data_IF_811751923056
#
_entry.id   IF_811751923056
#
_cell.length_a   1.000
_cell.length_b   1.000
_cell.length_c   1.000
_cell.angle_alpha   90.00
_cell.angle_beta   90.00
_cell.angle_gamma   90.00
#
_symmetry.space_group_name_H-M   'P 1'
#
loop_
_entity.id
_entity.type
_entity.pdbx_description
1 polymer ?
#
# COMPACT_ATOMS: atom_id res chain seq x y z
N UNK A 1 7.78 6.52 -0.18
CA UNK A 1 6.32 6.84 -1.20
C UNK A 1 6.00 5.83 -1.76
N UNK A 2 4.74 5.20 -1.68
CA UNK A 2 3.99 4.84 -2.93
C UNK A 2 2.92 5.64 -3.45
N UNK A 3 3.42 5.38 -4.96
CA UNK A 3 3.08 6.50 -5.85
C UNK A 3 2.28 5.36 -7.34
N UNK A 4 1.13 4.99 -6.88
CA UNK A 4 0.42 4.07 -7.97
C UNK A 4 0.16 4.95 -9.48
N UNK A 5 0.18 6.14 -9.50
CA UNK A 5 0.02 7.24 -10.82
C UNK A 5 1.41 7.50 -10.89
N UNK A 6 2.44 8.04 -10.67
CA UNK A 6 4.03 7.93 -10.92
C UNK A 6 4.23 9.45 -11.31
N UNK A 7 3.16 10.07 -10.14
CA UNK A 7 3.12 11.83 -9.95
C UNK A 7 3.86 12.17 -8.80
N UNK A 8 4.49 11.68 -8.18
CA UNK A 8 5.74 12.36 -7.48
C UNK A 8 6.89 11.73 -7.94
N UNK A 9 7.56 10.95 -9.06
CA UNK A 9 8.83 10.30 -9.31
C UNK A 9 9.58 11.75 -9.84
N UNK A 10 8.86 12.84 -10.36
CA UNK A 10 10.33 14.11 -11.13
C UNK A 10 10.19 14.92 -9.72
N UNK A 11 9.76 15.04 -8.53
CA UNK A 11 9.75 16.08 -7.21
C UNK A 11 11.08 14.87 -6.47
N UNK A 12 10.86 13.37 -6.51
CA UNK A 12 11.86 12.62 -6.13
C UNK A 12 13.76 12.79 -6.59
N UNK A 13 13.47 12.79 -7.64
CA UNK A 13 14.57 12.45 -8.64
C UNK A 13 15.24 14.19 -8.48
N UNK A 14 14.62 15.16 -8.21
CA UNK A 14 14.72 16.64 -8.12
C UNK A 14 15.73 16.81 -6.59
N UNK A 15 14.78 15.70 -5.49
CA UNK A 15 15.46 16.34 -4.50
C UNK A 15 16.69 15.04 -4.18
N UNK A 16 17.21 14.66 -5.07
CA UNK A 16 18.10 13.51 -5.32
C UNK A 16 18.25 12.28 -4.53
N UNK A 17 16.51 11.96 -4.20
CA UNK A 17 16.20 10.51 -4.20
C UNK A 17 16.13 9.36 -5.44
N UNK A 18 15.44 7.94 -5.02
CA UNK A 18 15.57 6.94 -5.58
C UNK A 18 13.73 6.88 -6.08
N UNK A 19 13.77 6.66 -7.39
CA UNK A 19 12.59 6.11 -7.75
C UNK A 19 12.63 4.57 -8.28
N UNK A 20 12.02 3.86 -8.06
CA UNK A 20 11.93 2.32 -8.16
C UNK A 20 10.39 2.15 -8.73
N UNK A 21 10.64 2.13 -10.33
CA UNK A 21 9.71 1.63 -11.37
C UNK A 21 9.07 -0.14 -11.08
N UNK A 22 7.94 -0.78 -10.44
CA UNK A 22 7.46 -2.11 -11.19
C UNK A 22 6.66 -1.67 -12.21
N UNK A 23 6.31 -2.59 -13.31
CA UNK A 23 5.64 -2.53 -14.09
C UNK A 23 5.85 -3.81 -15.11
N UNK A 24 4.93 -4.31 -15.28
CA UNK A 24 4.87 -5.59 -16.55
C UNK A 24 6.21 -5.77 -17.33
N UNK A 25 6.89 -4.38 -17.77
CA UNK A 25 8.34 -4.68 -18.60
C UNK A 25 9.13 -4.19 -17.87
N UNK A 26 9.73 -3.40 -16.58
CA UNK A 26 10.60 -3.01 -15.82
C UNK A 26 11.24 -4.20 -15.65
N UNK A 27 12.71 -4.12 -15.05
CA UNK A 27 13.78 -5.30 -14.75
C UNK A 27 13.58 -4.93 -13.39
N UNK A 28 12.86 -4.11 -12.73
CA UNK A 28 12.84 -4.67 -11.16
C UNK A 28 11.56 -5.22 -10.44
N UNK A 29 11.88 -5.99 -9.68
CA UNK A 29 11.14 -7.23 -8.98
C UNK A 29 10.97 -6.81 -7.78
N UNK A 30 9.99 -7.32 -7.22
CA UNK A 30 9.71 -6.82 -5.58
C UNK A 30 8.77 -8.16 -5.30
N UNK A 31 9.45 -9.35 -4.45
CA UNK A 31 8.86 -10.84 -4.26
C UNK A 31 8.00 -9.99 -3.13
N UNK A 32 6.67 -11.17 -3.29
CA UNK A 32 5.99 -10.76 -2.02
C UNK A 32 5.87 -12.22 -0.77
N UNK A 33 7.19 -12.89 -1.49
CA UNK A 33 7.77 -14.09 -0.32
C UNK A 33 8.91 -13.63 0.58
N UNK A 34 9.29 -12.82 0.48
CA UNK A 34 10.42 -11.94 1.04
C UNK A 34 10.28 -12.53 2.44
N UNK A 35 10.95 -12.58 3.37
CA UNK A 35 10.66 -12.46 4.69
C UNK A 35 11.78 -12.09 5.68
N UNK A 36 11.88 -11.49 6.50
CA UNK A 36 12.99 -10.94 7.67
C UNK A 36 12.93 -12.38 8.85
N UNK A 37 13.73 -12.60 8.93
CA UNK A 37 13.55 -13.53 10.00
C UNK A 37 14.42 -13.07 11.73
N UNK A 38 15.02 -12.65 11.44
CA UNK A 38 15.59 -12.42 12.50
C UNK A 38 15.66 -11.07 13.11
N UNK A 39 13.59 -11.04 13.25
CA UNK A 39 13.39 -9.37 13.79
C UNK A 39 13.02 -9.79 15.36
N UNK A 40 13.30 -9.35 16.53
CA UNK A 40 13.59 -10.19 17.54
C UNK A 40 12.70 -9.39 18.08
N UNK A 41 11.76 -9.71 18.83
CA UNK A 41 10.67 -9.36 19.90
C UNK A 41 9.53 -9.00 19.46
N UNK A 42 8.47 -9.96 19.37
CA UNK A 42 7.01 -10.24 18.99
C UNK A 42 6.45 -11.15 18.17
N UNK A 43 5.19 -10.91 17.56
CA UNK A 43 4.78 -11.76 16.83
C UNK A 43 5.77 -12.82 15.88
N UNK A 44 5.73 -14.27 15.20
CA UNK A 44 6.82 -14.62 14.94
C UNK A 44 6.74 -14.28 12.96
N UNK A 45 7.70 -13.93 12.47
CA UNK A 45 7.86 -13.22 11.46
C UNK A 45 6.71 -14.66 10.49
N UNK A 46 7.01 -15.38 10.15
CA UNK A 46 6.15 -16.35 9.64
C UNK A 46 4.82 -16.29 9.86
N UNK A 47 4.24 -16.39 11.03
CA UNK A 47 2.47 -16.13 11.43
C UNK A 47 2.63 -14.53 10.40
N UNK A 48 3.20 -13.38 10.44
CA UNK A 48 2.56 -11.99 10.08
C UNK A 48 2.71 -12.34 8.26
N UNK A 49 4.04 -13.39 8.00
CA UNK A 49 3.78 -13.58 6.44
C UNK A 49 2.56 -14.57 6.23
N UNK A 50 2.14 -15.17 6.78
CA UNK A 50 1.17 -15.85 6.68
C UNK A 50 0.24 -14.95 6.21
N UNK A 51 0.05 -14.27 7.38
CA UNK A 51 -1.37 -13.12 7.06
C UNK A 51 -1.60 -12.30 5.81
N UNK A 52 -0.21 -12.04 5.61
CA UNK A 52 -0.23 -11.33 4.40
C UNK A 52 -0.51 -12.12 2.95
N UNK A 53 0.02 -13.41 3.30
CA UNK A 53 0.20 -14.39 1.79
C UNK A 53 -1.64 -14.95 1.82
N UNK A 54 -2.21 -14.51 2.72
CA UNK A 54 -3.68 -14.86 3.00
C UNK A 54 -4.46 -13.65 2.29
N UNK A 55 -3.97 -12.54 2.94
CA UNK A 55 -4.47 -11.64 2.11
C UNK A 55 -4.28 -11.26 0.87
N UNK A 56 -3.60 -11.72 0.33
CA UNK A 56 -2.93 -11.74 -1.15
C UNK A 56 -3.59 -12.63 -1.69
N UNK A 57 -3.84 -14.05 -1.56
CA UNK A 57 -4.18 -14.60 -1.87
C UNK A 57 -5.99 -14.77 -1.77
N UNK A 58 -5.81 -13.95 -0.99
CA UNK A 58 -7.68 -13.46 -0.92
C UNK A 58 -7.73 -12.42 -2.29
N UNK A 59 -7.04 -11.66 -2.55
CA UNK A 59 -7.26 -10.55 -3.54
C UNK A 59 -7.24 -11.35 -5.44
N UNK A 60 -6.01 -12.59 -5.12
CA UNK A 60 -5.70 -12.83 -6.11
C UNK A 60 -7.30 -14.31 -6.53
N UNK A 61 -7.51 -14.83 -5.81
CA UNK A 61 -8.86 -15.72 -5.91
C UNK A 61 -10.11 -14.86 -6.28
N UNK A 62 -10.21 -13.94 -4.84
CA UNK A 62 -11.48 -12.58 -5.77
C UNK A 62 -12.88 -13.22 -5.40
N UNK A 63 -13.81 -12.60 -6.05
CA UNK A 63 -15.04 -12.81 -5.72
C UNK A 63 -15.66 -12.22 -4.46
N UNK A 64 -17.16 -11.86 -3.80
CA UNK A 64 -18.00 -11.81 -3.43
C UNK A 64 -17.69 -11.90 -2.09
N UNK A 65 -17.35 -13.62 -1.81
CA UNK A 65 -17.63 -14.56 -0.51
C UNK A 65 -15.56 -14.49 -0.03
N UNK A 66 -15.22 -13.88 -0.72
CA UNK A 66 -13.60 -14.43 -0.23
C UNK A 66 -12.98 -15.52 -0.23
N UNK A 67 -12.01 -15.67 0.43
CA UNK A 67 -11.41 -17.28 0.70
C UNK A 67 -12.42 -18.05 1.35
N UNK A 68 -12.72 -19.10 1.41
CA UNK A 68 -13.76 -20.00 2.05
C UNK A 68 -12.68 -20.51 3.66
N UNK A 69 -13.31 -21.00 5.00
CA UNK A 69 -12.22 -21.44 6.00
C UNK A 69 -11.34 -22.67 5.52
N UNK A 70 -11.80 -23.56 4.36
CA UNK A 70 -10.80 -24.94 3.92
C UNK A 70 -9.87 -24.36 3.70
N UNK A 71 -10.31 -23.29 2.37
CA UNK A 71 -8.78 -22.63 1.70
C UNK A 71 -7.94 -22.05 2.76
N UNK A 72 -8.10 -21.15 3.58
CA UNK A 72 -7.16 -20.43 4.63
C UNK A 72 -6.42 -21.57 4.77
N UNK A 73 -6.95 -22.05 5.53
CA UNK A 73 -6.20 -23.41 6.43
C UNK A 73 -4.90 -24.63 5.47
N UNK A 74 -5.45 -25.13 4.39
CA UNK A 74 -4.76 -25.05 3.25
C UNK A 74 -3.79 -24.31 2.78
N UNK A 75 -4.16 -22.88 2.93
CA UNK A 75 -2.72 -21.88 1.87
C UNK A 75 -2.24 -21.84 3.59
N UNK A 76 -2.32 -21.43 4.81
CA UNK A 76 -2.02 -21.38 5.83
C UNK A 76 -0.59 -22.59 6.22
N UNK A 77 -1.16 -23.97 5.91
CA UNK A 77 -0.75 -24.82 5.92
C UNK A 77 0.86 -25.10 4.52
N UNK A 78 0.36 -24.71 3.44
CA UNK A 78 1.46 -24.89 2.21
C UNK A 78 2.51 -23.37 2.82
N UNK A 79 1.82 -22.46 2.86
CA UNK A 79 3.10 -21.30 3.83
C UNK A 79 4.38 -21.89 4.53
N UNK A 80 3.69 -22.75 5.52
CA UNK A 80 4.44 -23.23 6.33
C UNK A 80 5.67 -24.21 6.13
N UNK A 81 4.61 -24.81 4.63
CA UNK A 81 5.72 -25.92 4.18
C UNK A 81 6.64 -25.40 3.42
N UNK A 82 6.85 -24.28 2.42
CA UNK A 82 7.67 -23.57 2.01
C UNK A 82 8.62 -22.94 2.68
N UNK A 83 8.55 -22.78 3.89
CA UNK A 83 9.43 -22.06 4.67
C UNK A 83 9.92 -22.86 5.71
N UNK A 84 9.49 -24.32 5.57
CA UNK A 84 9.92 -24.97 6.44
C UNK A 84 11.98 -24.86 6.98
N UNK A 85 12.31 -24.77 5.32
CA UNK A 85 13.77 -25.24 5.70
C UNK A 85 14.44 -23.71 6.49
N UNK A 86 13.79 -22.39 6.45
CA UNK A 86 14.19 -21.16 6.73
C UNK A 86 13.66 -21.10 8.19
N UNK A 87 12.56 -21.67 8.24
CA UNK A 87 12.24 -22.03 9.70
C UNK A 87 13.08 -22.50 10.41
N UNK A 88 13.97 -23.49 10.42
CA UNK A 88 14.82 -24.43 10.71
C UNK A 88 16.15 -23.88 10.91
N UNK A 89 16.65 -22.47 9.98
CA UNK A 89 17.89 -22.07 10.35
C UNK A 89 18.60 -22.86 9.40
N UNK A 90 18.23 -23.79 8.32
CA UNK A 90 19.14 -24.35 6.85
C UNK A 90 20.18 -23.39 6.76
N UNK A 91 20.88 -23.31 6.58
CA UNK A 91 22.42 -22.39 5.46
C UNK A 91 21.85 -22.64 4.23
N UNK A 92 21.17 -24.28 3.75
CA UNK A 92 20.87 -23.86 2.34
C UNK A 92 19.70 -23.40 1.97
N UNK A 93 18.72 -23.35 2.75
CA UNK A 93 17.43 -22.32 2.97
C UNK A 93 17.23 -21.42 1.92
N UNK A 94 16.82 -21.35 0.46
CA UNK A 94 16.42 -20.03 -0.02
C UNK A 94 15.19 -19.78 0.45
N UNK A 95 15.16 -18.30 -0.02
CA UNK A 95 13.75 -17.78 -0.01
C UNK A 95 12.71 -17.87 -0.94
N UNK A 96 11.61 -18.74 -0.77
CA UNK A 96 10.48 -19.67 -1.33
C UNK A 96 10.23 -18.21 -2.65
N UNK A 97 10.05 -18.49 -3.65
CA UNK A 97 8.90 -17.71 -4.45
C UNK A 97 7.39 -17.52 -4.85
N UNK A 98 6.69 -17.31 -4.98
CA UNK A 98 5.49 -17.49 -5.31
C UNK A 98 4.77 -18.91 -6.04
N UNK A 99 5.65 -19.52 -6.65
CA UNK A 99 5.49 -20.62 -7.73
C UNK A 99 5.73 -21.68 -6.88
N UNK A 100 6.92 -21.60 -6.01
CA UNK A 100 6.76 -22.76 -4.92
C UNK A 100 5.59 -22.95 -3.86
N UNK A 101 4.66 -21.79 -3.64
CA UNK A 101 3.91 -21.56 -2.82
C UNK A 101 2.46 -22.46 -3.56
N UNK A 102 2.64 -21.92 -5.10
CA UNK A 102 1.34 -22.51 -6.10
C UNK A 102 1.62 -23.68 -6.14
N UNK A 103 3.04 -24.56 -6.56
CA UNK A 103 3.17 -25.71 -6.41
C UNK A 103 3.15 -26.65 -5.15
N UNK A 104 3.34 -26.08 -3.77
CA UNK A 104 2.61 -26.83 -2.55
C UNK A 104 1.33 -26.95 -2.91
N UNK A 105 0.84 -25.82 -3.31
CA UNK A 105 -0.74 -26.15 -3.22
C UNK A 105 -1.25 -27.14 -4.32
N UNK A 106 -0.64 -27.43 -5.81
CA UNK A 106 -1.31 -28.09 -6.38
C UNK A 106 -0.68 -29.84 -5.69
N UNK A 107 0.20 -29.99 -4.56
CA UNK A 107 0.40 -31.15 -4.05
C UNK A 107 -0.45 -31.46 -3.55
N UNK A 108 -1.63 -30.85 -2.80
CA UNK A 108 -2.44 -30.77 -1.34
C UNK A 108 -3.70 -31.89 -2.47
N UNK A 109 -4.54 -32.54 -1.26
CA UNK A 109 -5.41 -33.46 -2.10
C UNK A 109 -6.99 -32.98 -2.24
N UNK A 110 -7.41 -31.61 -1.18
CA UNK A 110 -8.21 -31.12 -1.17
C UNK A 110 -8.74 -29.87 -2.87
N UNK A 111 -9.92 -30.24 -3.30
CA UNK A 111 -10.23 -29.07 -4.43
C UNK A 111 -10.25 -28.01 -4.24
N UNK A 112 -10.24 -27.07 -3.07
CA UNK A 112 -10.22 -26.09 -2.47
C UNK A 112 -8.51 -25.60 -2.57
N UNK A 113 -8.06 -26.12 -2.91
CA UNK A 113 -6.08 -25.86 -2.86
C UNK A 113 -5.78 -25.86 -4.29
N UNK A 114 -6.41 -26.81 -5.43
CA UNK A 114 -6.51 -26.41 -6.82
C UNK A 114 -7.51 -25.34 -7.05
N UNK A 115 -8.14 -24.96 -6.50
CA UNK A 115 -9.00 -23.67 -6.92
C UNK A 115 -8.22 -22.57 -6.47
N UNK A 116 -6.85 -22.23 -5.60
CA UNK A 116 -6.42 -21.32 -4.85
C UNK A 116 -5.21 -21.74 -5.80
N UNK A 117 -4.41 -22.68 -6.54
CA UNK A 117 -3.73 -22.68 -7.33
C UNK A 117 -4.14 -22.23 -8.48
N UNK A 118 -5.22 -22.40 -8.86
CA UNK A 118 -5.30 -22.20 -10.68
C UNK A 118 -6.12 -20.73 -10.46
N UNK A 119 -6.04 -20.07 -9.77
CA UNK A 119 -5.66 -18.53 -9.01
C UNK A 119 -4.43 -17.72 -9.31
N UNK A 120 -3.81 -18.53 -8.85
CA UNK A 120 -2.38 -18.35 -8.89
C UNK A 120 -1.38 -18.17 -9.88
N UNK A 121 -2.36 -19.00 -11.20
CA UNK A 121 -0.99 -19.55 -11.75
C UNK A 121 -0.66 -18.31 -13.06
N UNK A 122 -1.82 -17.66 -12.91
CA UNK A 122 -1.93 -16.61 -13.50
C UNK A 122 -0.95 -15.42 -13.30
N UNK A 123 -0.08 -15.29 -12.44
CA UNK A 123 0.57 -14.51 -11.34
C UNK A 123 2.38 -15.69 -11.08
N UNK A 124 2.25 -17.20 -11.91
CA UNK A 124 3.45 -17.52 -11.44
C UNK A 124 4.13 -17.92 -12.86
N UNK A 125 3.07 -18.40 -13.25
CA UNK A 125 3.86 -19.49 -14.43
C UNK A 125 2.71 -18.40 -16.21
N UNK A 126 1.67 -17.58 -16.00
CA UNK A 126 1.24 -17.13 -16.74
C UNK A 126 1.56 -15.63 -16.98
N UNK A 127 0.49 -15.02 -17.71
CA UNK A 127 1.00 -12.99 -18.57
C UNK A 127 1.65 -12.40 -17.13
N UNK A 128 0.89 -12.70 -15.70
CA UNK A 128 1.35 -11.35 -14.89
C UNK A 128 2.27 -12.43 -13.85
N UNK A 129 2.92 -12.83 -14.35
CA UNK A 129 4.38 -13.30 -13.27
C UNK A 129 5.73 -12.42 -12.92
N UNK A 130 4.99 -11.16 -13.17
CA UNK A 130 5.92 -9.54 -12.52
C UNK A 130 6.08 -10.03 -11.05
N UNK A 131 5.90 -10.77 -10.01
CA UNK A 131 5.83 -10.45 -8.77
C UNK A 131 6.61 -12.35 -8.40
N UNK A 132 6.66 -13.29 -9.32
CA UNK A 132 7.33 -14.18 -9.65
C UNK A 132 9.13 -14.38 -9.52
N UNK A 133 9.89 -13.60 -9.45
CA UNK A 133 10.73 -13.20 -9.24
C UNK A 133 11.22 -12.96 -8.32
N UNK A 134 12.95 -12.95 -7.89
CA UNK A 134 13.45 -12.58 -6.45
C UNK A 134 13.62 -11.24 -6.41
N UNK A 135 13.38 -10.31 -5.27
CA UNK A 135 13.83 -9.38 -4.96
C UNK A 135 15.14 -8.77 -5.32
N UNK A 136 15.02 -7.43 -6.60
CA UNK A 136 16.15 -7.07 -6.97
C UNK A 136 16.36 -5.99 -7.06
N UNK A 137 15.39 -5.35 -6.10
CA UNK A 137 15.47 -3.79 -5.43
C UNK A 137 16.25 -3.56 -4.40
N UNK A 138 16.91 -2.18 -3.73
CA UNK A 138 16.99 -1.70 -3.00
C UNK A 138 16.97 -0.44 -2.31
N UNK A 139 16.48 -0.48 -1.13
CA UNK A 139 16.19 1.38 -0.65
C UNK A 139 17.26 2.15 -0.04
N UNK A 140 17.88 1.95 -0.83
CA UNK A 140 19.10 2.51 -0.92
C UNK A 140 19.48 4.50 -0.48
N UNK A 141 18.67 4.49 -1.03
CA UNK A 141 18.22 6.06 -0.44
C UNK A 141 17.09 7.08 0.70
N UNK A 142 17.84 8.01 1.19
CA UNK A 142 16.74 8.51 2.07
C UNK A 142 15.24 9.01 1.84
N UNK A 143 15.20 9.29 0.32
CA UNK A 143 13.97 9.82 -0.43
C UNK A 143 14.17 8.36 -1.17
N UNK A 144 12.74 7.22 -1.25
CA UNK A 144 12.12 6.52 -2.23
C UNK A 144 11.00 6.69 -2.66
N UNK A 145 10.96 6.81 -4.09
CA UNK A 145 9.45 6.69 -4.24
C UNK A 145 9.37 5.17 -5.26
N UNK A 146 8.36 4.39 -4.92
CA UNK A 146 7.52 3.13 -5.55
C UNK A 146 6.88 3.57 -6.37
N UNK A 147 7.00 3.84 -7.71
CA UNK A 147 5.82 4.17 -9.03
C UNK A 147 5.37 2.29 -9.67
N UNK A 148 4.24 2.44 -9.64
CA UNK A 148 3.06 1.01 -10.25
C UNK A 148 2.88 1.70 -11.48
N UNK A 149 3.45 1.60 -12.78
CA UNK A 149 3.05 1.66 -13.81
C UNK A 149 2.73 0.56 -14.78
N UNK A 150 1.63 1.06 -16.11
CA UNK A 150 1.65 0.16 -16.84
C UNK A 150 0.83 -0.55 -16.23
N UNK A 151 -0.28 -0.79 -15.27
CA UNK A 151 -1.18 -2.20 -14.45
C UNK A 151 -2.48 -1.96 -14.87
N UNK A 152 -3.53 -2.69 -15.32
CA UNK A 152 -4.57 -2.73 -15.04
C UNK A 152 -5.24 -2.51 -13.90
N UNK A 153 -5.88 -2.23 -13.37
CA UNK A 153 -6.81 -2.04 -12.05
C UNK A 153 -6.49 -2.84 -11.12
N UNK A 154 -6.66 -4.41 -11.74
CA UNK A 154 -6.86 -5.53 -11.07
C UNK A 154 -5.30 -6.14 -10.18
N UNK A 155 -4.35 -5.92 -11.10
CA UNK A 155 -3.25 -6.06 -11.10
C UNK A 155 -2.46 -4.91 -10.45
N UNK A 156 -2.73 -3.60 -9.88
CA UNK A 156 -2.02 -2.71 -9.48
C UNK A 156 -2.90 -3.07 -7.93
N UNK A 157 -3.98 -3.42 -7.76
CA UNK A 157 -4.42 -3.91 -6.42
C UNK A 157 -3.65 -4.34 -5.56
N UNK A 158 -2.75 -5.67 -6.28
CA UNK A 158 -1.77 -6.82 -6.14
C UNK A 158 -0.59 -6.09 -5.75
N UNK A 159 -0.58 -5.24 -6.96
CA UNK A 159 0.79 -4.45 -6.84
C UNK A 159 1.49 -3.50 -5.56
N UNK A 160 0.23 -2.91 -5.17
CA UNK A 160 0.01 -2.05 -4.24
C UNK A 160 0.28 -2.72 -2.60
N UNK A 161 -0.85 -4.19 -2.84
CA UNK A 161 -0.64 -4.82 -1.75
C UNK A 161 0.80 -5.07 -1.27
N UNK A 162 1.53 -5.50 -2.35
CA UNK A 162 2.76 -6.59 -2.46
C UNK A 162 3.78 -5.40 -1.96
N UNK A 163 3.71 -4.20 -2.62
CA UNK A 163 4.77 -2.97 -2.10
C UNK A 163 4.46 -2.23 -1.19
N UNK A 164 3.32 -2.54 -0.28
CA UNK A 164 3.40 -1.95 1.15
C UNK A 164 4.01 -3.07 1.94
N UNK A 165 3.63 -4.37 1.44
CA UNK A 165 4.25 -5.08 2.65
C UNK A 165 5.84 -4.88 2.19
N UNK A 166 7.00 -4.69 1.73
CA UNK A 166 7.93 -4.77 1.27
C UNK A 166 8.39 -3.10 1.71
N UNK A 167 7.78 -2.73 2.33
CA UNK A 167 7.55 -0.75 2.64
C UNK A 167 7.79 -1.08 4.21
N UNK A 168 6.54 -1.96 4.39
CA UNK A 168 6.66 -2.53 5.99
C UNK A 168 8.01 -3.28 6.65
N UNK A 169 8.60 -3.86 5.94
CA UNK A 169 9.68 -4.54 5.84
C UNK A 169 11.04 -3.47 5.96
N UNK A 170 10.93 -2.95 5.14
CA UNK A 170 12.20 -1.57 5.14
C UNK A 170 11.94 -0.74 6.44
N UNK A 171 10.61 -0.57 6.82
CA UNK A 171 10.27 0.60 8.32
C UNK A 171 10.87 -0.48 9.87
N UNK A 172 11.27 -1.58 9.38
CA UNK A 172 11.39 -2.35 10.28
C UNK A 172 12.91 -2.46 10.56
N UNK A 173 13.01 -2.56 9.43
CA UNK A 173 14.87 -2.76 9.07
C UNK A 173 14.97 -1.11 9.70
N UNK A 174 14.80 -0.22 9.71
CA UNK A 174 15.01 1.43 9.44
C UNK A 174 14.81 1.62 11.34
N UNK A 175 13.64 0.87 11.84
CA UNK A 175 13.29 0.86 13.11
C UNK A 175 14.32 -0.02 14.24
N UNK A 176 14.93 -0.85 13.94
CA UNK A 176 15.87 -1.98 14.54
C UNK A 176 17.66 -0.81 14.35
N UNK A 177 17.54 -0.17 12.65
CA UNK A 177 18.73 0.51 13.32
C UNK A 177 18.65 2.25 13.87
N UNK A 178 17.20 2.54 14.17
CA UNK A 178 17.25 3.43 15.19
C UNK A 178 16.51 4.54 14.40
N UNK A 179 16.22 4.72 13.21
CA UNK A 179 16.52 5.18 12.23
C UNK A 179 14.59 5.46 12.56
N UNK A 180 13.67 6.78 12.06
CA UNK A 180 12.49 7.42 12.09
C UNK A 180 12.05 7.08 10.57
N UNK A 181 11.01 6.52 10.49
CA UNK A 181 10.83 6.65 8.35
C UNK A 181 9.64 7.37 8.40
N UNK A 182 9.44 7.91 7.34
CA UNK A 182 8.07 8.46 6.63
C UNK A 182 7.20 7.95 5.28
N UNK A 183 6.25 7.09 5.96
CA UNK A 183 5.62 6.84 4.46
C UNK A 183 4.50 7.60 3.88
N UNK A 184 4.45 7.74 2.83
CA UNK A 184 3.36 8.46 1.99
C UNK A 184 2.50 6.89 1.06
N UNK A 185 1.54 7.05 1.27
CA UNK A 185 0.53 5.84 0.69
C UNK A 185 -0.38 6.99 -0.12
N UNK A 186 0.01 7.05 -1.42
CA UNK A 186 -1.25 7.62 -2.38
C UNK A 186 -1.66 6.94 -2.69
N UNK A 187 -3.42 7.17 -2.91
CA UNK A 187 -4.56 6.98 -3.71
C UNK A 187 -5.14 6.03 -2.59
N UNK A 188 -4.97 5.87 -1.44
CA UNK A 188 -5.02 4.95 -0.28
C UNK A 188 -6.15 4.26 -0.27
N UNK A 189 -7.60 5.20 -1.10
CA UNK A 189 -8.64 4.23 -0.77
C UNK A 189 -8.41 3.29 -1.85
N UNK A 190 -7.96 3.26 -2.78
CA UNK A 190 -7.75 1.77 -3.30
C UNK A 190 -7.54 0.43 -2.36
N UNK A 191 -6.99 0.79 -1.31
CA UNK A 191 -6.46 -0.19 -0.45
C UNK A 191 -7.62 -1.03 0.46
N UNK A 192 -8.74 0.06 1.13
CA UNK A 192 -9.25 0.24 1.71
C UNK A 192 -11.18 -0.53 0.77
N UNK A 193 -11.02 -0.86 -0.36
CA UNK A 193 -12.07 -1.52 -1.31
C UNK A 193 -12.32 -2.79 -1.09
N UNK A 194 -11.36 -3.14 -0.82
CA UNK A 194 -11.03 -4.65 -0.24
C UNK A 194 -11.37 -4.98 0.94
N UNK A 195 -12.33 -5.90 2.22
CA UNK A 195 -12.11 -5.92 3.20
C UNK A 195 -11.62 -6.45 4.26
N UNK A 196 -10.63 -7.74 3.25
CA UNK A 196 -9.10 -8.24 4.21
C UNK A 196 -8.02 -7.42 3.91
N UNK A 197 -7.99 -6.97 2.74
CA UNK A 197 -6.72 -6.01 2.62
C UNK A 197 -7.39 -4.75 3.31
N UNK A 198 -7.94 -3.95 4.04
CA UNK A 198 -8.73 -2.82 4.43
C UNK A 198 -8.52 -3.32 6.49
N UNK A 199 -8.61 -4.23 6.22
CA UNK A 199 -8.07 -5.11 7.87
C UNK A 199 -6.87 -5.24 8.30
N UNK A 200 -6.12 -5.86 6.83
CA UNK A 200 -4.75 -5.99 7.16
C UNK A 200 -4.20 -4.81 6.83
N UNK A 201 -4.28 -3.79 6.46
CA UNK A 201 -3.98 -2.38 6.45
C UNK A 201 -4.22 -1.67 7.57
N UNK A 202 -5.44 -2.17 8.29
CA UNK A 202 -5.70 -1.01 9.55
C UNK A 202 -4.49 -1.73 10.65
N UNK A 203 -3.98 -3.22 10.87
CA UNK A 203 -3.08 -3.53 11.73
C UNK A 203 -1.91 -3.16 11.27
N UNK A 204 -1.06 -3.17 9.73
CA UNK A 204 -0.16 -2.52 9.78
C UNK A 204 0.35 -1.22 10.22
N UNK A 205 -1.12 -0.39 9.74
CA UNK A 205 -0.61 0.81 9.76
C UNK A 205 -0.68 1.41 11.72
N UNK A 206 -0.74 0.74 12.61
CA UNK A 206 -0.82 0.39 14.26
C UNK A 206 0.33 -0.17 14.27
N UNK A 207 0.86 -0.96 14.14
CA UNK A 207 2.20 -1.57 13.67
C UNK A 207 3.33 -0.64 13.54
N UNK A 208 2.89 0.31 12.19
CA UNK A 208 4.31 1.01 11.45
C UNK A 208 4.36 2.49 12.72
N UNK A 209 3.65 2.48 13.16
CA UNK A 209 3.26 3.42 14.17
C UNK A 209 4.20 3.35 15.40
N UNK A 210 4.15 1.93 15.79
CA UNK A 210 5.04 1.30 17.14
C UNK A 210 6.38 0.92 16.56
N UNK A 211 6.48 1.12 15.30
CA UNK A 211 8.09 1.20 15.04
C UNK A 211 8.91 2.23 14.32
N UNK A 212 8.21 3.66 15.29
CA UNK A 212 8.52 4.79 14.70
C UNK A 212 8.05 5.41 13.38
N UNK A 213 6.99 5.03 12.66
CA UNK A 213 6.99 5.21 11.13
C UNK A 213 5.59 6.58 11.58
N UNK A 214 5.87 7.37 10.33
CA UNK A 214 4.44 8.25 10.65
C UNK A 214 4.27 7.87 9.20
N UNK A 215 2.94 7.04 9.36
CA UNK A 215 2.34 6.69 8.00
C UNK A 215 1.17 7.97 7.86
N UNK A 216 1.19 8.36 6.31
CA UNK A 216 0.29 9.48 5.98
C UNK A 216 -0.07 8.66 4.73
N UNK A 217 -1.46 8.35 4.29
CA UNK A 217 -1.97 8.24 3.77
C UNK A 217 -2.56 9.22 2.81
N UNK A 218 -2.85 9.35 1.51
CA UNK A 218 -3.52 10.54 0.54
C UNK A 218 -4.57 10.25 -0.17
N UNK A 219 -5.60 10.79 -0.17
CA UNK A 219 -6.33 10.01 -1.53
C UNK A 219 -7.30 11.76 -1.95
N UNK A 220 -7.80 11.49 -2.85
CA UNK A 220 -8.55 12.12 -3.88
C UNK A 220 -10.03 11.97 -4.13
N UNK A 221 -10.04 10.84 -3.61
CA UNK A 221 -11.85 10.30 -3.56
C UNK A 221 -12.19 9.98 -1.76
N UNK A 222 -12.51 10.59 -1.29
CA UNK A 222 -13.23 10.34 0.01
C UNK A 222 -14.22 9.77 0.60
N UNK A 223 -15.16 9.79 -0.53
CA UNK A 223 -16.44 8.90 -0.42
C UNK A 223 -16.05 7.37 -0.64
N UNK A 224 -15.31 7.07 -1.58
CA UNK A 224 -14.85 5.57 -1.44
C UNK A 224 -14.35 5.44 0.11
N UNK A 225 -13.14 6.32 0.29
CA UNK A 225 -12.34 6.05 1.73
C UNK A 225 -13.43 5.77 3.03
N UNK A 226 -14.48 6.86 2.79
CA UNK A 226 -15.53 6.61 4.02
C UNK A 226 -16.39 5.85 3.48
N UNK A 227 -16.47 5.12 2.90
CA UNK A 227 -17.42 3.26 2.35
C UNK A 227 -16.67 2.21 3.14
N UNK A 228 -15.50 2.41 3.62
CA UNK A 228 -14.73 1.21 4.65
C UNK A 228 -15.02 1.44 5.71
N UNK A 229 -15.55 0.39 6.19
CA UNK A 229 -15.31 0.63 8.09
C UNK A 229 -14.37 0.71 8.81
N UNK A 230 -13.38 -0.29 8.04
CA UNK A 230 -11.88 -0.06 8.62
C UNK A 230 -11.20 1.66 8.53
N UNK A 231 -12.37 2.13 8.24
CA UNK A 231 -11.27 3.83 8.25
C UNK A 231 -11.60 4.56 9.14
N UNK A 232 -12.51 4.40 9.73
CA UNK A 232 -13.34 4.58 11.47
C UNK A 232 -11.94 4.56 12.00
N UNK A 233 -11.37 3.13 12.04
CA UNK A 233 -10.05 2.85 13.02
C UNK A 233 -8.70 3.82 13.02
N UNK A 234 -8.73 3.57 11.32
CA UNK A 234 -7.44 4.54 10.80
C UNK A 234 -7.78 5.88 11.22
N UNK A 235 -8.76 6.61 11.30
CA UNK A 235 -9.32 8.21 11.60
C UNK A 235 -9.01 8.57 13.20
N UNK A 236 -9.52 7.22 14.19
CA UNK A 236 -9.57 7.71 15.28
C UNK A 236 -7.88 7.42 16.02
N UNK A 237 -7.18 6.81 14.97
CA UNK A 237 -5.83 6.26 15.41
C UNK A 237 -5.12 7.81 14.43
N UNK A 238 -5.51 8.72 13.84
CA UNK A 238 -4.87 9.63 13.35
C UNK A 238 -4.70 11.16 13.59
N UNK A 239 -3.74 11.42 14.06
CA UNK A 239 -3.34 12.86 14.99
C UNK A 239 -3.25 13.95 14.30
N UNK A 240 -2.87 14.16 12.78
CA UNK A 240 -3.35 14.87 11.72
C UNK A 240 -4.11 14.88 10.82
N UNK A 241 -4.81 15.72 10.46
CA UNK A 241 -5.35 15.44 8.94
C UNK A 241 -5.49 16.99 8.46
N UNK A 242 -5.13 17.06 7.12
CA UNK A 242 -5.33 18.16 6.30
C UNK A 242 -6.83 17.43 4.88
N UNK A 243 -7.45 18.89 5.15
CA UNK A 243 -8.55 18.61 4.36
C UNK A 243 -8.08 19.97 2.80
N UNK A 244 -7.56 19.60 1.48
CA UNK A 244 -7.74 20.63 0.97
C UNK A 244 -9.25 21.36 0.17
N UNK A 245 -8.74 21.91 -0.58
CA UNK A 245 -10.65 21.80 -1.53
C UNK A 245 -11.22 20.44 -1.89
N UNK A 246 -12.66 20.30 -0.80
CA UNK A 246 -13.31 19.12 -1.61
C UNK A 246 -14.77 19.56 -2.57
N UNK A 247 -15.12 18.50 -3.40
CA UNK A 247 -16.02 18.69 -4.29
C UNK A 247 -17.46 18.58 -3.48
N UNK A 248 -18.29 19.42 -3.99
CA UNK A 248 -19.67 19.45 -3.41
C UNK A 248 -20.58 18.46 -2.41
N UNK A 249 -20.38 16.97 -3.35
CA UNK A 249 -20.85 15.98 -3.08
C UNK A 249 -20.20 15.28 -1.80
N UNK A 250 -18.93 15.87 -1.60
CA UNK A 250 -18.48 15.33 -0.55
C UNK A 250 -18.27 15.93 1.18
N UNK A 251 -18.83 17.37 0.76
CA UNK A 251 -18.77 17.60 2.24
C UNK A 251 -19.90 17.63 3.06
N UNK A 252 -21.13 17.27 2.24
CA UNK A 252 -21.78 16.49 3.75
C UNK A 252 -21.75 15.57 4.55
N UNK A 253 -20.85 14.25 3.47
CA UNK A 253 -20.32 13.32 4.35
C UNK A 253 -19.27 13.58 4.87
N UNK A 254 -17.96 14.41 4.52
CA UNK A 254 -16.92 14.92 5.60
C UNK A 254 -17.61 15.76 6.68
N UNK A 255 -18.65 16.85 6.58
CA UNK A 255 -18.79 17.42 7.82
C UNK A 255 -19.82 16.52 9.30
N UNK A 256 -20.52 15.25 8.62
CA UNK A 256 -20.92 14.47 9.46
C UNK A 256 -20.39 13.71 10.35
N UNK A 257 -19.14 13.10 9.06
CA UNK A 257 -18.05 12.10 10.08
C UNK A 257 -16.78 12.85 10.96
N UNK A 258 -16.58 13.70 10.66
CA UNK A 258 -15.71 14.40 11.59
C UNK A 258 -16.20 15.81 12.22
N UNK A 259 -17.48 15.69 12.43
CA UNK A 259 -18.30 17.04 13.16
C UNK A 259 -17.63 18.15 12.90
N UNK A 260 -17.70 18.42 11.53
CA UNK A 260 -17.46 20.09 10.77
C UNK A 260 -18.44 20.67 11.12
N UNK A 261 -18.49 22.17 11.23
CA UNK A 261 -19.50 22.69 11.47
C UNK A 261 -19.73 23.60 9.86
N UNK A 262 -20.95 24.32 9.62
CA UNK A 262 -20.80 24.90 8.27
C UNK A 262 -20.11 25.91 8.01
N UNK A 263 -19.28 26.78 9.19
CA UNK A 263 -18.75 27.55 9.08
C UNK A 263 -17.22 27.14 8.54
N UNK A 264 -16.99 26.17 9.32
CA UNK A 264 -15.50 25.37 8.92
C UNK A 264 -15.33 24.36 7.82
N UNK A 265 -16.80 24.23 7.44
CA UNK A 265 -17.08 23.94 5.72
C UNK A 265 -16.56 24.62 4.65
N UNK A 266 -16.54 26.03 5.05
CA UNK A 266 -16.46 27.34 3.65
C UNK A 266 -14.73 27.11 4.07
N UNK A 267 -14.30 26.92 4.69
CA UNK A 267 -12.68 26.96 4.37
C UNK A 267 -12.33 25.84 3.53
N UNK A 268 -12.84 25.01 3.16
CA UNK A 268 -12.69 23.76 2.09
C UNK A 268 -13.76 23.54 0.82
N UNK A 269 -14.81 24.68 0.69
CA UNK A 269 -15.92 24.80 -0.47
C UNK A 269 -15.63 25.97 -1.05
N UNK A 270 -14.09 26.85 -0.92
CA UNK A 270 -14.04 27.68 -2.25
C UNK A 270 -12.17 27.91 -1.97
N UNK A 271 -12.14 27.31 -1.46
CA UNK A 271 -10.55 27.63 -1.00
C UNK A 271 -9.46 27.16 -2.35
N UNK A 272 -8.70 28.05 -2.49
CA UNK A 272 -7.63 28.18 -3.75
C UNK A 272 -6.46 27.04 -3.04
N UNK A 273 -5.47 26.94 -4.06
CA UNK A 273 -4.89 25.79 -3.96
C UNK A 273 -3.58 26.46 -2.88
N UNK A 274 -3.67 25.12 -1.81
CA UNK A 274 -2.64 25.55 -0.88
C UNK A 274 -3.62 26.22 0.23
N UNK A 275 -4.78 26.19 0.39
CA UNK A 275 -5.96 26.59 1.14
C UNK A 275 -6.48 25.30 1.84
N UNK A 276 -6.87 25.39 2.82
CA UNK A 276 -8.11 24.32 3.92
C UNK A 276 -8.18 24.22 5.53
N UNK A 277 -8.33 22.95 5.64
CA UNK A 277 -8.85 23.08 7.34
C UNK A 277 -7.58 21.91 7.68
N UNK A 278 -6.70 22.24 8.51
CA UNK A 278 -5.90 21.20 9.63
C UNK A 278 -6.58 20.74 10.99
N UNK A 279 -6.68 19.44 11.16
CA UNK A 279 -6.81 19.12 12.22
C UNK A 279 -5.93 18.23 13.16
N UNK A 280 -5.65 18.62 14.17
CA UNK A 280 -4.73 18.46 15.02
C UNK A 280 -5.04 17.77 16.52
N UNK A 281 -5.92 16.86 17.01
CA UNK A 281 -6.41 16.47 18.01
C UNK A 281 -7.67 16.97 17.98
N UNK A 282 -8.05 17.90 19.00
CA UNK A 282 -9.45 18.25 19.28
C UNK A 282 -9.30 19.75 18.19
N UNK A 283 -8.58 20.05 18.09
CA UNK A 283 -8.57 22.08 17.58
C UNK A 283 -8.35 21.73 15.72
N UNK A 284 -9.02 22.56 15.51
CA UNK A 284 -9.47 22.68 13.90
C UNK A 284 -9.28 24.12 13.34
N UNK A 285 -7.67 24.16 12.49
CA UNK A 285 -7.43 25.43 11.94
C UNK A 285 -7.19 25.56 10.27
N UNK A 286 -8.11 26.99 10.06
CA UNK A 286 -7.61 27.04 8.46
C UNK A 286 -6.14 27.78 8.80
N UNK A 287 -5.95 27.02 7.29
CA UNK A 287 -4.46 27.49 6.69
C UNK A 287 -4.62 27.94 5.58
N UNK A 288 -3.37 28.64 5.26
CA UNK A 288 -2.78 28.89 3.62
C UNK A 288 -1.56 29.10 3.87
N UNK A 289 -1.25 27.43 2.89
CA UNK A 289 0.28 27.31 2.75
C UNK A 289 0.48 27.56 1.15
N UNK A 290 1.36 28.58 0.97
CA UNK A 290 1.76 28.89 -0.58
C UNK A 290 2.71 28.78 -0.74
N UNK A 291 3.41 27.59 -1.48
CA UNK A 291 4.42 26.54 -2.21
C UNK A 291 4.90 27.93 -2.56
N UNK A 292 6.56 27.91 -2.75
CA UNK A 292 7.47 28.99 -2.87
C UNK A 292 7.17 28.42 -4.12
N UNK A 293 7.07 29.78 -5.33
CA UNK A 293 7.60 29.49 -6.42
C UNK A 293 8.89 28.89 -7.22
N UNK A 294 9.54 28.18 -6.86
CA UNK A 294 10.47 28.26 -7.11
C UNK A 294 11.01 27.45 -8.26
N UNK A 295 12.06 26.37 -9.00
CA UNK A 295 12.15 25.16 -10.04
C UNK A 295 11.67 24.38 -9.75
N UNK A 296 11.27 23.88 -8.83
CA UNK A 296 10.17 22.39 -7.88
C UNK A 296 9.08 22.94 -8.57
N UNK A 297 8.49 24.06 -7.63
CA UNK A 297 6.49 24.16 -8.27
C UNK A 297 6.50 24.38 -10.08
N UNK A 298 7.50 25.05 -10.56
CA UNK A 298 7.47 24.83 -11.70
C UNK A 298 7.58 23.24 -12.93
N UNK A 299 7.98 22.57 -12.15
CA UNK A 299 7.98 21.42 -12.66
C UNK A 299 7.28 20.24 -12.15
N UNK A 300 6.22 20.54 -10.96
CA UNK A 300 4.95 20.15 -10.83
C UNK A 300 4.07 20.22 -11.43
N UNK A 301 3.84 21.79 -11.68
CA UNK A 301 2.68 22.06 -12.27
C UNK A 301 3.20 22.00 -14.03
N UNK A 302 3.99 21.15 -14.63
CA UNK A 302 4.16 20.74 -16.20
C UNK A 302 4.11 19.95 -16.14
N UNK A 303 3.53 18.86 -14.87
CA UNK A 303 3.22 17.11 -15.15
C UNK A 303 1.94 17.66 -15.25
N UNK A 304 0.73 18.23 -14.71
CA UNK A 304 -0.70 18.11 -14.48
C UNK A 304 -1.17 19.12 -15.38
N UNK A 305 -0.51 19.87 -16.49
CA UNK A 305 -0.63 20.23 -17.47
C UNK A 305 -0.68 20.01 -19.06
N UNK A 306 -0.46 18.83 -19.28
CA UNK A 306 -0.48 18.19 -20.76
C UNK A 306 -1.92 17.52 -20.77
N UNK A 307 -2.55 17.34 -19.54
CA UNK A 307 -3.98 16.15 -19.84
C UNK A 307 -4.73 17.23 -19.93
N UNK A 308 -4.99 18.90 -19.34
CA UNK A 308 -5.95 19.60 -19.84
C UNK A 308 -5.71 20.16 -21.64
N UNK A 309 -4.79 20.32 -22.02
CA UNK A 309 -4.77 20.70 -23.49
C UNK A 309 -5.19 19.71 -24.46
N UNK A 310 -4.79 18.38 -24.24
CA UNK A 310 -5.68 17.14 -24.83
C UNK A 310 -7.03 17.12 -25.27
N UNK A 311 -8.01 17.76 -23.53
CA UNK A 311 -9.18 17.54 -24.10
C UNK A 311 -9.75 19.06 -24.65
N UNK A 312 -8.98 19.55 -25.40
CA UNK A 312 -9.78 21.19 -25.80
C UNK A 312 -9.23 21.64 -27.50
N UNK A 313 -8.63 19.98 -27.88
CA UNK A 313 -8.56 20.00 -29.08
C UNK A 313 -8.83 19.04 -30.10
#
# INVERSE_FOLDING_TARGET
>A
MVDPMGEYAPLVERLGGQVIEIAPDSPNHISPMDVQMDMGGGDSPLSLKADFLLSLCELVVGGRDGLQPIEKTVIDRCVRQVYREMALGLETAKTPLLQDLYEELLRQPEPEARRVATALELYCTGSLNLFNHPTNVKTDSRVVCIVLKNMGENLRKIAMHITNEFVSQAVDQNFHEGAATWCYFDEFHILLRDPLTASYFVAVWKMLRKKGCVPSALTQNVKDLLASREIENILDNTDFMVLLSQAQSDRAILAKQLGISEHQLSYITHSNSGEGLLFYGNVTIPFVDRFPRGEIYLSLIHISEPTRQAEIS
#
